data_IF_348584535034
#
_entry.id   IF_348584535034
#
_cell.length_a   1.000
_cell.length_b   1.000
_cell.length_c   1.000
_cell.angle_alpha   90.00
_cell.angle_beta   90.00
_cell.angle_gamma   90.00
#
_symmetry.space_group_name_H-M   'P 1'
#
loop_
_entity.id
_entity.type
_entity.pdbx_description
1 polymer ?
#
# COMPACT_ATOMS: atom_id res chain seq x y z
N UNK A 1 -11.40 -18.94 15.46
CA UNK A 1 -9.77 -19.72 15.19
C UNK A 1 -8.56 -18.78 15.82
N UNK A 2 -7.59 -19.36 16.09
CA UNK A 2 -6.14 -18.96 16.83
C UNK A 2 -5.30 -18.93 15.88
N UNK A 3 -4.19 -18.24 15.65
CA UNK A 3 -3.43 -17.93 14.37
C UNK A 3 -2.28 -17.47 14.90
N UNK A 4 -0.84 -17.85 14.91
CA UNK A 4 0.25 -17.06 15.40
C UNK A 4 0.68 -16.18 14.23
N UNK A 5 0.98 -15.34 15.36
CA UNK A 5 1.83 -13.87 13.73
C UNK A 5 3.18 -13.43 14.89
N UNK A 6 3.64 -13.08 13.48
CA UNK A 6 5.11 -12.67 14.19
C UNK A 6 4.72 -11.60 14.97
N UNK A 7 3.81 -10.52 14.86
CA UNK A 7 3.90 -9.08 14.96
C UNK A 7 3.21 -9.03 16.61
N UNK A 8 1.43 -9.64 16.54
CA UNK A 8 0.62 -9.54 17.63
C UNK A 8 0.53 -10.55 18.30
N UNK A 9 1.86 -11.54 18.56
CA UNK A 9 1.49 -13.19 19.24
C UNK A 9 0.52 -13.74 18.37
N UNK A 10 -0.64 -14.04 18.83
CA UNK A 10 -1.62 -14.79 18.70
C UNK A 10 -3.20 -14.02 18.44
N UNK A 11 -3.73 -13.96 17.21
CA UNK A 11 -4.45 -13.09 16.82
C UNK A 11 -5.82 -14.51 16.69
N UNK A 12 -6.94 -13.88 17.82
CA UNK A 12 -8.01 -14.98 18.05
C UNK A 12 -9.19 -13.85 16.86
N UNK A 13 -9.64 -15.17 15.63
CA UNK A 13 -10.57 -14.31 14.81
C UNK A 13 -12.09 -15.62 15.47
N UNK A 14 -13.10 -14.38 15.44
CA UNK A 14 -14.23 -15.21 16.16
C UNK A 14 -15.16 -15.82 15.16
N UNK A 15 -16.00 -16.47 15.74
CA UNK A 15 -16.54 -17.72 14.41
C UNK A 15 -17.09 -16.93 13.34
N UNK A 16 -17.74 -15.89 13.36
CA UNK A 16 -17.92 -15.09 12.45
C UNK A 16 -17.28 -14.99 11.66
N UNK A 17 -16.57 -14.07 11.61
CA UNK A 17 -15.47 -13.89 11.13
C UNK A 17 -14.34 -14.31 10.49
N UNK A 18 -14.12 -16.16 11.01
CA UNK A 18 -13.80 -17.27 10.48
C UNK A 18 -13.58 -17.77 9.24
N UNK A 19 -15.37 -17.29 9.35
CA UNK A 19 -16.45 -17.70 7.73
C UNK A 19 -15.84 -16.78 7.03
N UNK A 20 -15.40 -15.56 7.03
CA UNK A 20 -15.07 -14.55 5.89
C UNK A 20 -13.19 -14.97 5.80
N UNK A 21 -12.74 -15.19 6.59
CA UNK A 21 -11.36 -15.76 6.30
C UNK A 21 -11.18 -17.06 5.93
N UNK A 22 -11.98 -17.80 5.71
CA UNK A 22 -12.30 -18.76 5.26
C UNK A 22 -12.26 -19.35 3.38
N UNK A 23 -12.92 -17.92 3.02
CA UNK A 23 -13.21 -17.62 1.78
C UNK A 23 -11.95 -17.50 0.87
N UNK A 24 -12.25 -17.91 -0.34
CA UNK A 24 -11.41 -18.34 -1.33
C UNK A 24 -10.89 -16.92 -1.63
N UNK A 25 -11.59 -15.43 -1.98
CA UNK A 25 -11.53 -14.10 -2.28
C UNK A 25 -10.16 -13.28 -1.12
N UNK A 26 -10.57 -13.90 0.15
CA UNK A 26 -9.60 -14.06 1.48
C UNK A 26 -8.55 -14.68 1.78
N UNK A 27 -8.43 -16.09 1.04
CA UNK A 27 -7.37 -16.97 1.46
C UNK A 27 -6.20 -16.56 0.26
N UNK A 28 -6.75 -15.82 -0.94
CA UNK A 28 -6.23 -15.35 -1.98
C UNK A 28 -4.75 -14.41 -1.68
N UNK A 29 -5.44 -13.86 -0.57
CA UNK A 29 -4.60 -12.85 -0.08
C UNK A 29 -2.64 -13.67 0.50
N UNK A 30 -3.01 -14.69 0.80
CA UNK A 30 -1.98 -15.11 1.24
C UNK A 30 -0.74 -15.69 0.02
N UNK A 31 -0.90 -15.42 -1.08
CA UNK A 31 -0.23 -15.29 -2.62
C UNK A 31 0.03 -14.17 -2.98
N UNK A 32 -0.51 -12.98 -1.99
CA UNK A 32 -0.21 -11.58 -2.76
C UNK A 32 0.80 -11.21 -1.71
N UNK A 33 2.07 -10.87 -2.17
CA UNK A 33 3.31 -10.13 -1.07
C UNK A 33 2.97 -8.38 -0.51
N UNK A 34 2.89 -8.49 0.25
CA UNK A 34 2.95 -7.35 0.91
C UNK A 34 3.59 -5.91 0.08
N UNK A 35 5.19 -6.43 0.00
CA UNK A 35 6.13 -5.65 -0.16
C UNK A 35 6.20 -5.72 -2.17
N UNK A 36 5.21 -6.88 -2.93
CA UNK A 36 6.07 -7.23 -4.33
C UNK A 36 6.98 -7.34 -4.14
N UNK A 37 7.63 -6.80 -5.01
CA UNK A 37 9.59 -6.90 -5.23
C UNK A 37 10.28 -7.10 -4.51
N UNK A 38 9.84 -6.29 -2.84
CA UNK A 38 10.79 -6.00 -1.88
C UNK A 38 11.77 -7.38 -1.33
N UNK A 39 11.56 -8.25 -1.89
CA UNK A 39 12.53 -9.49 -1.50
C UNK A 39 13.62 -8.88 -2.34
N UNK A 40 13.33 -8.57 -3.77
CA UNK A 40 14.88 -8.72 -4.22
C UNK A 40 15.78 -7.61 -3.73
N UNK A 41 15.78 -7.15 -2.45
CA UNK A 41 16.41 -6.10 -1.51
C UNK A 41 16.29 -6.90 -0.26
N UNK A 42 15.32 -7.07 0.20
CA UNK A 42 14.76 -7.58 1.75
C UNK A 42 14.30 -8.81 1.62
N UNK A 43 15.32 -9.50 1.99
CA UNK A 43 14.93 -11.09 1.20
C UNK A 43 13.98 -12.02 2.53
N UNK A 44 13.97 -11.34 3.33
CA UNK A 44 13.10 -11.77 4.23
C UNK A 44 11.50 -11.07 4.57
N UNK A 45 11.70 -10.03 3.14
CA UNK A 45 10.36 -9.71 3.11
C UNK A 45 9.36 -10.26 2.25
N UNK A 46 8.86 -11.19 3.02
CA UNK A 46 7.97 -12.05 2.06
C UNK A 46 6.55 -12.45 2.72
N UNK A 47 6.62 -11.66 3.79
CA UNK A 47 4.96 -11.55 4.18
C UNK A 47 4.16 -10.84 3.26
N UNK A 48 3.01 -11.34 3.66
CA UNK A 48 1.08 -11.22 2.45
C UNK A 48 0.49 -10.51 3.48
N UNK A 49 -0.52 -9.86 2.17
CA UNK A 49 -1.70 -9.40 2.98
C UNK A 49 -2.51 -10.09 3.54
N UNK A 50 -2.51 -11.54 3.78
CA UNK A 50 -3.18 -12.01 4.94
C UNK A 50 -2.88 -11.84 6.18
N UNK A 51 -1.45 -11.68 6.06
CA UNK A 51 -1.11 -11.28 7.51
C UNK A 51 -1.27 -9.57 8.27
N UNK A 52 -1.37 -9.46 7.33
CA UNK A 52 -1.52 -7.66 7.20
C UNK A 52 -2.61 -7.75 7.82
N UNK A 53 -3.43 -7.75 6.64
CA UNK A 53 -5.59 -7.56 7.34
C UNK A 53 -5.55 -8.65 8.45
N UNK A 54 -5.35 -9.48 9.16
CA UNK A 54 -5.14 -10.15 10.16
C UNK A 54 -4.78 -9.02 11.24
N UNK A 55 -3.46 -8.75 11.32
CA UNK A 55 -2.68 -7.64 12.12
C UNK A 55 -4.14 -6.45 12.19
N UNK A 56 -4.33 -5.99 11.52
CA UNK A 56 -5.53 -5.22 11.47
C UNK A 56 -6.48 -5.00 11.67
N UNK A 57 -6.87 -6.29 11.83
CA UNK A 57 -8.51 -6.62 12.44
C UNK A 57 -8.16 -7.23 13.95
N UNK A 58 -6.99 -7.31 14.16
CA UNK A 58 -6.27 -7.24 15.41
C UNK A 58 -6.41 -6.39 16.37
N UNK A 59 -5.53 -5.09 15.61
CA UNK A 59 -5.75 -3.62 15.91
C UNK A 59 -6.78 -3.23 16.17
N UNK A 60 -7.81 -3.50 14.99
CA UNK A 60 -9.43 -2.73 15.20
C UNK A 60 -9.83 -3.29 16.42
N UNK A 61 -9.95 -4.79 16.43
CA UNK A 61 -10.64 -5.32 18.01
C UNK A 61 -9.87 -4.85 19.19
N UNK A 62 -8.74 -4.54 19.43
CA UNK A 62 -7.80 -4.09 20.84
C UNK A 62 -8.44 -2.47 20.98
N UNK A 63 -8.48 -1.64 19.88
CA UNK A 63 -8.99 -0.15 19.81
C UNK A 63 -10.11 0.21 19.52
N UNK A 64 -11.09 -0.97 19.30
CA UNK A 64 -12.38 -0.80 19.85
C UNK A 64 -12.76 -0.99 21.12
N UNK A 65 -11.89 -1.85 22.25
CA UNK A 65 -12.01 -2.18 23.50
C UNK A 65 -12.01 -0.91 24.23
N UNK A 66 -11.19 -0.73 23.66
CA UNK A 66 -10.18 0.69 24.82
C UNK A 66 -10.98 2.22 23.70
N UNK A 67 -11.86 2.29 22.83
CA UNK A 67 -12.95 3.53 22.84
C UNK A 67 -14.61 3.08 23.15
N UNK A 68 -14.52 2.09 24.08
CA UNK A 68 -15.96 1.43 24.69
C UNK A 68 -16.58 1.28 23.52
N UNK A 69 -16.53 1.17 22.23
CA UNK A 69 -17.51 1.17 20.96
C UNK A 69 -18.54 0.31 21.69
N UNK A 70 -19.95 0.46 20.89
CA UNK A 70 -21.37 -0.56 20.85
C UNK A 70 -20.77 -2.20 20.18
N UNK A 71 -21.68 -2.71 20.47
CA UNK A 71 -20.97 -4.10 19.71
C UNK A 71 -21.28 -3.82 18.36
N UNK A 72 -22.18 -3.00 17.47
CA UNK A 72 -22.27 -3.30 16.08
C UNK A 72 -21.16 -2.08 15.46
N UNK A 73 -20.85 -0.88 15.99
CA UNK A 73 -19.51 -0.56 16.14
C UNK A 73 -18.23 -1.93 16.17
N UNK A 74 -18.12 -2.58 16.93
CA UNK A 74 -16.95 -3.31 17.25
C UNK A 74 -16.63 -4.28 15.79
N UNK A 75 -18.32 -5.02 15.52
CA UNK A 75 -18.28 -5.63 14.78
C UNK A 75 -18.05 -4.98 13.19
N UNK A 76 -18.55 -4.03 13.03
CA UNK A 76 -18.29 -3.37 11.41
C UNK A 76 -16.77 -2.62 11.33
N UNK A 77 -16.09 -1.87 12.56
CA UNK A 77 -14.63 -1.61 12.27
C UNK A 77 -13.92 -2.78 12.20
N UNK A 78 -14.02 -4.09 12.89
CA UNK A 78 -13.12 -5.07 12.77
C UNK A 78 -13.58 -5.73 11.54
N UNK A 79 -14.81 -6.08 10.86
CA UNK A 79 -14.77 -6.02 9.58
C UNK A 79 -14.39 -5.59 7.96
N UNK A 80 -14.37 -3.76 8.42
CA UNK A 80 -13.53 -3.27 7.50
C UNK A 80 -11.79 -3.29 7.79
N UNK A 81 -11.78 -3.62 8.74
CA UNK A 81 -10.26 -3.80 9.12
C UNK A 81 -9.45 -4.66 8.71
N UNK A 82 -10.47 -5.94 8.54
CA UNK A 82 -10.42 -7.50 8.04
C UNK A 82 -9.95 -6.97 6.60
N UNK A 83 -10.75 -6.97 6.10
CA UNK A 83 -11.28 -6.60 4.40
C UNK A 83 -10.94 -5.84 3.68
N UNK A 84 -10.32 -4.72 4.20
CA UNK A 84 -9.84 -3.35 3.56
C UNK A 84 -9.05 -3.87 1.92
N UNK A 85 -7.79 -4.84 2.01
CA UNK A 85 -6.93 -4.93 0.86
C UNK A 85 -7.43 -6.05 0.06
N UNK A 86 -8.88 -6.46 0.36
CA UNK A 86 -8.84 -7.64 -0.37
C UNK A 86 -8.98 -7.54 -1.98
N UNK A 87 -9.45 -5.94 -2.39
CA UNK A 87 -9.01 -5.70 -3.57
C UNK A 87 -7.99 -5.72 -4.10
N UNK A 88 -6.84 -5.73 -3.46
CA UNK A 88 -5.30 -5.81 -4.32
C UNK A 88 -5.10 -6.75 -5.22
N UNK A 89 -4.79 -6.55 -6.20
CA UNK A 89 -4.01 -7.74 -7.00
C UNK A 89 -2.75 -8.15 -7.24
N UNK A 90 -2.16 -9.19 -7.66
CA UNK A 90 -0.89 -9.55 -7.97
C UNK A 90 0.28 -8.35 -7.56
N UNK A 91 1.19 -8.76 -6.82
CA UNK A 91 2.43 -7.52 -6.61
C UNK A 91 1.84 -6.26 -6.22
N UNK A 92 0.60 -6.30 -5.20
CA UNK A 92 0.33 -5.03 -4.69
C UNK A 92 0.42 -3.57 -5.75
N UNK A 93 1.42 -3.03 -5.87
CA UNK A 93 1.75 -2.00 -6.61
C UNK A 93 1.26 -2.02 -7.93
N UNK A 94 1.98 -2.83 -8.56
CA UNK A 94 2.12 -2.81 -9.74
C UNK A 94 0.65 -3.38 -10.51
N UNK A 95 0.24 -4.34 -9.82
CA UNK A 95 -1.23 -4.55 -10.40
C UNK A 95 -2.58 -3.01 -10.79
N UNK A 96 -2.14 -2.23 -9.08
CA UNK A 96 -2.72 -0.96 -8.97
C UNK A 96 -2.34 -0.25 -9.92
N UNK A 97 -1.32 0.25 -10.19
CA UNK A 97 -0.42 0.94 -11.27
C UNK A 97 -1.31 0.71 -12.18
N UNK A 98 -1.28 -0.24 -12.75
CA UNK A 98 -2.05 -0.80 -14.10
C UNK A 98 -3.19 -0.43 -14.28
N UNK A 99 -3.98 -0.84 -12.90
CA UNK A 99 -5.45 -0.58 -12.85
C UNK A 99 -5.89 1.13 -12.87
N UNK A 100 -5.34 1.71 -12.33
CA UNK A 100 -5.36 3.30 -11.85
C UNK A 100 -5.16 3.94 -13.22
N UNK A 101 -3.99 3.40 -14.17
CA UNK A 101 -3.44 4.12 -15.38
C UNK A 101 -4.56 3.72 -16.79
N UNK A 102 -5.28 2.70 -16.48
CA UNK A 102 -6.17 2.18 -17.41
C UNK A 102 -7.86 2.01 -17.10
N UNK A 103 -7.57 2.09 -15.86
CA UNK A 103 -9.60 1.88 -15.19
C UNK A 103 -9.76 3.19 -14.13
N UNK A 104 -8.74 3.83 -13.90
CA UNK A 104 -8.67 5.16 -12.81
C UNK A 104 -9.55 3.94 -11.43
N UNK A 105 -9.27 2.99 -11.38
CA UNK A 105 -9.69 2.18 -10.28
C UNK A 105 -8.33 1.84 -9.54
N UNK A 106 -8.92 2.40 -7.97
CA UNK A 106 -7.98 1.80 -7.27
C UNK A 106 -8.09 0.45 -6.43
N UNK A 107 -7.25 -0.14 -5.57
CA UNK A 107 -7.74 -1.54 -4.98
C UNK A 107 -8.67 -1.44 -3.70
N UNK A 108 -9.36 0.15 -3.33
CA UNK A 108 -10.11 0.56 -2.48
C UNK A 108 -11.36 -0.02 -3.09
N UNK A 109 -11.05 0.66 -4.33
CA UNK A 109 -12.57 0.43 -5.40
C UNK A 109 -12.95 -1.31 -5.29
N UNK A 110 -11.39 -1.80 -5.98
CA UNK A 110 -11.84 -3.31 -6.35
C UNK A 110 -12.33 -3.92 -4.86
N UNK A 111 -12.27 -3.67 -3.71
CA UNK A 111 -11.93 -4.21 -2.49
C UNK A 111 -14.10 -3.77 -1.97
N UNK A 112 -14.27 -3.02 -2.41
CA UNK A 112 -15.87 -2.63 -2.18
C UNK A 112 -16.67 -3.06 -3.14
N UNK A 113 -16.30 -3.48 -4.57
CA UNK A 113 -17.17 -4.51 -5.21
C UNK A 113 -16.63 -5.76 -5.09
N UNK A 114 -15.67 -5.92 -4.46
CA UNK A 114 -15.79 -7.82 -3.64
C UNK A 114 -16.55 -8.06 -2.46
N UNK A 115 -16.30 -7.14 -1.92
CA UNK A 115 -17.63 -6.48 -0.85
C UNK A 115 -19.40 -7.16 -1.00
N UNK A 116 -19.32 -6.25 -2.11
CA UNK A 116 -20.87 -6.23 -2.52
C UNK A 116 -21.50 -7.99 -3.22
N UNK A 117 -20.20 -8.43 -3.99
CA UNK A 117 -20.86 -9.85 -4.33
C UNK A 117 -20.36 -10.86 -3.59
N UNK A 118 -21.05 -11.84 -3.90
CA UNK A 118 -21.09 -12.94 -3.44
C UNK A 118 -19.19 -14.28 -3.42
N UNK A 119 -19.36 -14.54 -2.48
CA UNK A 119 -19.89 -14.81 -0.98
C UNK A 119 -19.77 -14.02 -0.29
N UNK A 120 -18.76 -13.36 -0.08
CA UNK A 120 -18.72 -11.92 0.86
C UNK A 120 -19.77 -11.32 1.29
N UNK A 121 -20.50 -10.48 0.16
CA UNK A 121 -21.74 -9.82 0.70
C UNK A 121 -22.73 -10.61 1.92
N UNK A 122 -22.43 -11.72 1.09
CA UNK A 122 -24.37 -13.04 1.77
C UNK A 122 -23.68 -12.92 3.47
N UNK A 123 -22.34 -13.15 3.79
CA UNK A 123 -21.89 -13.80 4.85
C UNK A 123 -21.61 -12.34 5.45
N UNK A 124 -21.48 -11.01 5.01
CA UNK A 124 -21.78 -9.65 6.25
C UNK A 124 -22.95 -9.69 6.67
N UNK A 125 -24.06 -9.60 5.04
CA UNK A 125 -25.17 -9.37 5.68
C UNK A 125 -25.71 -10.72 7.02
N UNK A 126 -25.48 -11.82 6.40
CA UNK A 126 -25.89 -12.72 7.42
C UNK A 126 -25.15 -12.87 9.09
N UNK A 127 -24.59 -11.74 9.11
CA UNK A 127 -23.50 -11.02 10.28
C UNK A 127 -24.76 -9.57 10.66
N UNK A 128 -25.36 -9.47 10.10
CA UNK A 128 -25.99 -8.01 10.05
C UNK A 128 -25.53 -6.89 9.78
N UNK A 129 -24.37 -7.21 8.95
CA UNK A 129 -23.69 -5.50 8.51
C UNK A 129 -23.95 -5.58 6.89
N UNK A 130 -23.79 -4.46 7.14
CA UNK A 130 -23.95 -3.84 5.57
C UNK A 130 -22.79 -3.62 4.77
N UNK A 131 -22.68 -4.53 3.57
CA UNK A 131 -21.53 -4.23 2.78
C UNK A 131 -20.92 -2.69 2.39
N UNK A 132 -22.42 -2.12 2.22
CA UNK A 132 -22.21 -0.84 1.92
C UNK A 132 -21.77 0.39 2.81
N UNK A 133 -21.91 0.13 4.09
CA UNK A 133 -21.54 0.65 5.58
C UNK A 133 -19.93 0.14 5.58
N UNK A 134 -19.35 -0.99 5.30
CA UNK A 134 -18.14 -1.84 5.64
C UNK A 134 -17.47 -0.68 4.47
N UNK A 135 -17.55 -0.63 3.08
CA UNK A 135 -17.08 0.23 1.77
C UNK A 135 -16.75 1.57 2.46
N UNK A 136 -17.93 1.93 2.96
CA UNK A 136 -17.88 3.25 3.43
C UNK A 136 -16.74 4.06 4.65
N UNK A 137 -16.74 2.72 5.59
CA UNK A 137 -15.22 2.57 6.58
C UNK A 137 -14.17 2.36 6.26
N UNK A 138 -13.84 2.10 5.14
CA UNK A 138 -12.52 0.99 4.22
C UNK A 138 -12.49 2.74 3.64
N UNK A 139 -13.13 3.55 2.85
CA UNK A 139 -13.34 4.62 2.54
C UNK A 139 -12.45 5.72 3.66
N UNK A 140 -12.88 5.43 4.90
CA UNK A 140 -12.28 6.42 6.13
C UNK A 140 -13.63 7.12 6.33
N UNK A 141 -14.64 7.19 5.50
CA UNK A 141 -15.89 8.30 5.73
C UNK A 141 -16.10 7.94 7.04
N UNK A 142 -17.04 8.75 8.06
CA UNK A 142 -17.75 8.88 9.57
C UNK A 142 -16.39 8.58 10.50
N UNK A 143 -17.09 8.29 11.75
CA UNK A 143 -16.05 8.13 13.19
C UNK A 143 -15.35 6.89 13.13
N UNK A 144 -15.75 6.05 12.30
CA UNK A 144 -15.25 4.68 12.19
C UNK A 144 -14.48 4.65 11.06
N UNK A 145 -14.53 5.07 10.01
CA UNK A 145 -13.45 5.38 8.92
C UNK A 145 -12.34 5.92 9.50
N UNK A 146 -11.79 6.83 10.14
CA UNK A 146 -10.93 7.67 10.80
C UNK A 146 -10.14 6.22 11.33
N UNK A 147 -10.72 5.30 12.04
CA UNK A 147 -9.91 4.18 12.60
C UNK A 147 -9.25 2.96 11.72
N UNK A 148 -9.35 2.89 10.13
CA UNK A 148 -9.10 2.01 9.63
C UNK A 148 -8.25 2.87 8.67
N UNK A 149 -8.77 3.89 8.14
CA UNK A 149 -8.44 4.63 6.84
C UNK A 149 -7.71 6.03 7.31
N UNK A 150 -7.61 6.37 8.41
CA UNK A 150 -7.08 7.81 9.22
C UNK A 150 -5.52 7.98 8.61
N UNK A 151 -4.87 8.88 9.85
CA UNK A 151 -3.73 9.27 9.57
C UNK A 151 -2.76 8.44 10.63
N UNK A 152 -3.36 8.32 12.05
CA UNK A 152 -3.20 7.03 12.57
C UNK A 152 -4.21 6.31 13.00
N UNK A 153 -3.62 5.16 11.95
CA UNK A 153 -4.92 4.44 12.09
C UNK A 153 -4.18 2.85 12.29
N UNK A 154 -5.45 1.76 11.78
CA UNK A 154 -4.99 0.42 12.46
C UNK A 154 -3.71 -0.48 11.58
N UNK A 155 -4.58 0.06 9.75
CA UNK A 155 -4.10 -0.55 8.98
C UNK A 155 -2.29 0.30 8.58
N UNK A 156 -2.74 1.70 9.38
CA UNK A 156 -0.85 1.77 9.75
C UNK A 156 -0.06 1.48 10.30
N UNK A 157 -0.75 1.28 11.31
CA UNK A 157 0.30 0.47 12.47
C UNK A 157 0.59 -0.68 12.55
N UNK A 158 -0.54 -1.67 11.52
CA UNK A 158 -0.12 -2.97 11.34
C UNK A 158 1.28 -2.66 10.32
N UNK A 159 1.02 -2.21 9.64
CA UNK A 159 1.74 -2.44 8.35
C UNK A 159 3.47 -1.62 8.14
N UNK A 160 3.65 -1.08 8.75
CA UNK A 160 4.90 -0.09 9.62
C UNK A 160 5.00 -0.66 10.32
N UNK A 161 4.50 -1.74 11.17
CA UNK A 161 5.67 -2.72 11.80
C UNK A 161 6.27 -3.64 11.28
N UNK A 162 5.41 -4.40 10.75
CA UNK A 162 5.21 -5.43 9.86
C UNK A 162 6.24 -6.00 8.76
N UNK A 163 6.18 -4.72 8.16
CA UNK A 163 7.60 -4.31 7.22
C UNK A 163 8.68 -3.77 7.60
N UNK A 164 8.55 -3.00 9.02
CA UNK A 164 10.19 -2.97 9.57
C UNK A 164 10.58 -4.36 9.86
N UNK A 165 9.42 -5.38 11.12
CA UNK A 165 9.92 -6.54 10.98
C UNK A 165 11.01 -7.57 10.04
N UNK A 166 10.14 -7.79 8.90
CA UNK A 166 10.07 -8.50 7.57
C UNK A 166 11.56 -8.33 7.11
N UNK A 167 11.55 -6.86 7.07
CA UNK A 167 12.82 -6.03 6.30
C UNK A 167 13.81 -6.18 7.01
N UNK A 168 13.98 -5.70 8.16
CA UNK A 168 14.95 -5.83 9.22
C UNK A 168 15.20 -4.39 9.38
N UNK A 169 14.60 -3.11 9.31
CA UNK A 169 14.91 -2.19 9.43
C UNK A 169 14.10 -1.65 10.48
N UNK A 170 14.68 -1.11 11.51
CA UNK A 170 14.56 -0.72 12.97
C UNK A 170 13.21 0.17 12.93
N UNK A 171 12.07 0.21 13.65
CA UNK A 171 11.10 1.03 13.68
C UNK A 171 10.46 1.38 15.40
N UNK A 172 10.65 2.64 15.63
CA UNK A 172 10.76 2.99 16.62
C UNK A 172 9.28 3.01 17.05
N UNK A 173 7.87 2.77 16.85
CA UNK A 173 6.56 2.65 17.28
C UNK A 173 6.09 2.04 18.15
N UNK A 174 5.74 2.55 19.54
CA UNK A 174 5.13 2.45 20.55
C UNK A 174 3.51 1.76 20.48
N UNK A 175 2.76 0.69 19.66
CA UNK A 175 1.73 0.57 19.26
C UNK A 175 0.79 0.38 20.41
N UNK A 176 1.44 0.12 21.18
CA UNK A 176 0.39 -0.12 22.53
C UNK A 176 0.31 0.98 22.98
N UNK A 177 1.26 1.81 23.37
CA UNK A 177 0.95 3.50 23.34
C UNK A 177 -0.39 4.19 23.02
N UNK A 178 0.36 3.44 21.53
CA UNK A 178 -0.93 4.59 20.40
C UNK A 178 -2.39 4.17 21.03
N UNK A 179 -2.64 2.85 20.85
CA UNK A 179 -3.60 2.32 20.82
C UNK A 179 -4.38 2.77 22.39
N UNK A 180 -3.60 2.60 23.49
CA UNK A 180 -4.07 3.09 24.91
C UNK A 180 -4.60 4.77 24.97
N UNK A 181 -3.68 4.96 24.63
CA UNK A 181 -4.54 6.80 24.44
C UNK A 181 -5.15 7.50 23.58
N UNK A 182 -5.36 6.87 21.99
CA UNK A 182 -6.56 7.17 21.61
C UNK A 182 -7.85 7.56 22.09
N UNK A 183 -8.75 8.44 21.93
CA UNK A 183 -9.97 8.94 22.54
C UNK A 183 -10.87 8.94 20.81
N UNK A 184 -12.46 8.27 21.04
CA UNK A 184 -13.02 9.38 20.48
C UNK A 184 -13.75 10.80 20.96
N UNK A 185 -13.46 11.75 20.65
CA UNK A 185 -14.18 13.24 20.55
C UNK A 185 -15.28 13.65 19.88
N UNK A 186 -16.15 13.67 20.05
CA UNK A 186 -17.49 14.30 19.16
C UNK A 186 -17.14 13.63 18.10
N UNK A 187 -17.10 12.56 17.57
CA UNK A 187 -16.89 11.69 16.15
C UNK A 187 -15.72 12.05 15.46
N UNK A 188 -14.74 12.65 16.48
CA UNK A 188 -13.33 12.67 15.75
C UNK A 188 -12.52 12.06 16.53
N UNK A 189 -11.13 11.10 15.97
CA UNK A 189 -10.49 9.95 16.62
C UNK A 189 -9.17 11.01 16.50
N UNK A 190 -8.73 11.15 18.10
CA UNK A 190 -7.92 11.82 18.74
C UNK A 190 -6.90 11.02 19.26
N UNK A 191 -5.74 11.55 19.43
CA UNK A 191 -4.47 11.43 20.59
C UNK A 191 -4.27 11.78 22.12
N UNK A 192 -4.64 11.23 22.88
CA UNK A 192 -4.32 11.83 24.14
C UNK A 192 -3.07 12.48 24.46
N UNK A 193 -2.46 13.68 24.70
CA UNK A 193 -1.33 14.40 25.28
C UNK A 193 -0.20 13.87 25.51
N UNK A 194 -0.66 12.70 26.43
CA UNK A 194 0.35 11.39 27.55
C UNK A 194 0.72 10.69 25.73
N UNK A 195 0.08 10.58 24.80
CA UNK A 195 0.32 9.86 23.56
C UNK A 195 0.86 10.07 22.97
N UNK A 196 1.22 11.75 22.61
CA UNK A 196 1.58 13.02 21.63
C UNK A 196 3.20 11.96 20.84
N UNK A 197 4.21 11.18 22.14
CA UNK A 197 5.42 11.48 21.45
C UNK A 197 5.51 9.48 20.52
N UNK A 198 4.29 9.03 21.37
CA UNK A 198 4.49 7.43 20.35
C UNK A 198 3.66 7.75 19.18
N UNK A 199 2.51 8.76 19.43
CA UNK A 199 2.39 8.96 17.84
C UNK A 199 3.46 9.71 16.67
N UNK A 200 4.12 10.74 17.27
CA UNK A 200 5.67 11.09 16.76
C UNK A 200 6.32 10.18 16.29
N UNK A 201 6.62 9.18 16.84
CA UNK A 201 7.72 7.77 16.66
C UNK A 201 7.18 7.36 15.52
N UNK A 202 5.71 7.02 16.01
CA UNK A 202 5.17 6.21 14.36
C UNK A 202 5.27 7.14 13.16
N UNK A 203 4.86 8.57 12.91
CA UNK A 203 5.19 8.84 11.92
C UNK A 203 6.55 9.33 11.51
N UNK A 204 7.55 9.39 12.22
CA UNK A 204 8.87 9.63 11.97
C UNK A 204 9.13 8.07 11.41
N UNK A 205 8.54 7.00 12.20
CA UNK A 205 8.26 5.39 11.10
C UNK A 205 8.11 5.76 9.90
N UNK A 206 7.18 5.48 9.58
CA UNK A 206 6.44 6.05 8.22
C UNK A 206 7.59 6.74 7.50
N UNK A 207 7.81 8.04 7.85
CA UNK A 207 9.06 8.74 7.32
C UNK A 207 9.76 7.83 6.52
N UNK A 208 11.04 7.57 7.42
CA UNK A 208 12.35 7.19 7.29
C UNK A 208 11.92 5.20 6.11
N UNK A 209 10.36 4.75 6.65
CA UNK A 209 10.28 3.34 5.59
C UNK A 209 10.40 4.17 4.40
N UNK A 210 9.21 5.28 3.95
CA UNK A 210 9.67 5.46 2.16
C UNK A 210 10.87 5.64 2.00
N UNK A 211 12.06 6.21 2.34
CA UNK A 211 13.17 6.32 1.02
C UNK A 211 13.83 4.61 1.44
N UNK A 212 13.87 4.43 2.08
CA UNK A 212 14.47 3.52 3.24
C UNK A 212 13.62 1.64 1.93
N UNK A 213 12.76 1.52 2.33
CA UNK A 213 11.83 0.49 1.61
C UNK A 213 11.32 0.53 0.30
N UNK A 214 9.92 1.69 0.73
CA UNK A 214 8.96 1.73 -0.50
C UNK A 214 9.42 2.38 -1.46
N UNK A 215 10.14 3.60 -1.54
CA UNK A 215 10.29 4.10 -2.42
C UNK A 215 12.07 3.45 -2.71
N UNK A 216 12.88 2.26 -2.56
CA UNK A 216 14.54 1.24 -2.66
C UNK A 216 14.02 1.44 -4.54
N UNK A 217 15.25 2.09 -5.11
CA UNK A 217 15.10 2.09 -6.51
C UNK A 217 15.39 0.75 -7.06
N UNK A 218 15.77 -0.26 -6.66
CA UNK A 218 16.37 -1.41 -7.05
C UNK A 218 14.12 -1.82 -7.31
N UNK A 219 13.63 -1.50 -5.70
CA UNK A 219 12.09 -2.25 -5.69
C UNK A 219 11.14 -1.61 -7.26
N UNK A 220 11.61 -0.11 -7.04
CA UNK A 220 10.85 0.60 -8.25
C UNK A 220 11.00 -0.17 -9.56
N UNK A 221 12.40 0.01 -9.73
CA UNK A 221 12.76 -0.43 -10.86
C UNK A 221 11.79 -1.56 -11.44
N UNK A 222 11.90 -2.50 -10.65
CA UNK A 222 11.58 -3.52 -10.84
C UNK A 222 9.76 -3.83 -11.08
N UNK A 223 9.19 -3.12 -10.01
CA UNK A 223 7.74 -2.92 -10.37
C UNK A 223 7.66 -2.27 -11.68
N UNK A 224 8.41 -1.15 -12.22
CA UNK A 224 8.00 -0.43 -13.24
C UNK A 224 8.06 -1.05 -14.40
N UNK A 225 9.01 -2.33 -14.46
CA UNK A 225 9.51 -3.36 -15.32
C UNK A 225 8.43 -4.00 -15.54
N UNK A 226 7.98 -4.50 -14.36
CA UNK A 226 6.75 -5.51 -14.27
C UNK A 226 5.59 -5.02 -14.88
N UNK A 227 5.06 -3.68 -14.61
CA UNK A 227 4.01 -2.89 -15.32
C UNK A 227 4.26 -2.77 -16.66
N UNK A 228 5.04 -2.65 -17.05
CA UNK A 228 4.75 -2.88 -18.63
C UNK A 228 5.06 -4.20 -18.89
N UNK A 229 5.49 -5.43 -18.52
CA UNK A 229 5.20 -6.12 -18.74
C UNK A 229 3.69 -6.87 -18.44
N UNK A 230 2.90 -6.02 -17.51
CA UNK A 230 1.63 -6.25 -17.43
C UNK A 230 0.97 -5.76 -18.46
N UNK A 231 1.22 -4.70 -18.60
CA UNK A 231 0.70 -4.02 -19.96
C UNK A 231 0.42 -4.60 -21.23
N UNK A 232 1.61 -5.04 -21.71
CA UNK A 232 1.75 -5.92 -22.88
C UNK A 232 0.70 -7.02 -22.62
N UNK A 233 0.72 -8.39 -22.21
CA UNK A 233 -0.33 -9.14 -21.80
C UNK A 233 -1.26 -8.49 -21.49
N UNK A 234 -2.00 -7.11 -21.53
CA UNK A 234 -3.37 -6.37 -21.37
C UNK A 234 -3.44 -6.48 -23.06
N UNK A 235 -2.20 -5.66 -23.72
CA UNK A 235 -2.77 -5.41 -25.40
C UNK A 235 -2.48 -6.49 -25.71
N UNK A 236 -2.28 -7.87 -25.27
CA UNK A 236 -2.49 -9.24 -25.58
C UNK A 236 -4.34 -9.59 -25.99
N UNK A 237 -4.82 -8.96 -24.76
CA UNK A 237 -6.18 -9.67 -24.54
C UNK A 237 -6.66 -9.97 -23.47
N UNK A 238 -5.60 -10.03 -22.23
CA UNK A 238 -5.84 -10.14 -20.80
C UNK A 238 -6.49 -8.92 -20.23
N UNK A 239 -7.99 -9.24 -19.30
CA UNK A 239 -8.66 -8.05 -19.01
C UNK A 239 -7.64 -7.45 -17.61
N UNK A 240 -8.14 -6.22 -17.29
CA UNK A 240 -7.24 -5.84 -16.31
C UNK A 240 -8.08 -6.52 -14.96
N UNK A 241 -9.52 -6.75 -15.10
CA UNK A 241 -10.07 -7.41 -13.74
C UNK A 241 -9.69 -8.73 -13.51
N UNK A 242 -9.48 -9.33 -14.76
CA UNK A 242 -8.83 -11.13 -14.65
C UNK A 242 -6.94 -10.83 -14.05
N UNK A 243 -6.47 -9.91 -14.34
CA UNK A 243 -5.13 -9.57 -13.88
C UNK A 243 -5.51 -8.98 -12.03
N UNK A 244 -6.38 -8.07 -12.22
CA UNK A 244 -7.04 -8.01 -10.34
C UNK A 244 -7.37 -9.25 -9.43
N UNK A 245 -8.08 -9.99 -10.35
CA UNK A 245 -8.32 -11.61 -9.89
C UNK A 245 -7.26 -12.54 -9.11
N UNK A 246 -5.87 -12.72 -10.05
CA UNK A 246 -4.93 -13.40 -10.41
C UNK A 246 -3.82 -12.95 -8.80
N UNK A 247 -3.09 -13.97 -7.98
CA UNK A 247 -2.59 -13.86 -7.31
C UNK A 247 -1.26 -13.54 -7.72
N UNK A 248 0.13 -13.01 -6.60
CA UNK A 248 1.11 -13.71 -7.60
C UNK A 248 2.02 -14.68 -8.09
N UNK A 249 1.65 -15.65 -8.17
CA UNK A 249 2.22 -16.79 -8.73
C UNK A 249 0.90 -17.10 -10.03
N UNK A 250 0.13 -16.83 -9.68
CA UNK A 250 -0.50 -16.80 -11.25
C UNK A 250 -0.47 -15.74 -12.11
N UNK A 251 0.32 -14.48 -11.60
CA UNK A 251 0.80 -13.41 -13.15
C UNK A 251 2.47 -13.77 -13.40
N UNK A 252 3.03 -14.40 -11.94
CA UNK A 252 4.14 -14.48 -12.74
C UNK A 252 4.43 -15.67 -13.58
N UNK A 253 3.59 -16.71 -13.17
CA UNK A 253 2.88 -17.59 -14.36
C UNK A 253 2.84 -17.44 -15.86
N UNK A 254 2.03 -16.70 -15.97
CA UNK A 254 1.11 -15.68 -17.02
C UNK A 254 2.64 -15.27 -17.51
N UNK A 255 3.00 -14.20 -16.84
CA UNK A 255 4.42 -13.91 -17.57
C UNK A 255 5.32 -14.86 -18.08
N UNK A 256 5.47 -15.72 -17.36
CA UNK A 256 6.69 -16.81 -17.92
C UNK A 256 6.09 -17.66 -19.43
N UNK A 257 4.70 -17.38 -19.04
CA UNK A 257 3.92 -18.67 -20.09
C UNK A 257 3.89 -18.05 -21.77
N UNK A 258 3.86 -17.02 -21.94
CA UNK A 258 3.98 -15.50 -22.70
C UNK A 258 4.87 -15.58 -23.51
N UNK A 259 4.83 -14.93 -24.61
CA UNK A 259 5.83 -14.65 -25.73
C UNK A 259 5.98 -12.98 -25.25
N UNK A 260 7.00 -12.56 -26.17
CA UNK A 260 7.29 -11.09 -25.79
C UNK A 260 7.57 -10.24 -25.07
N UNK A 261 7.48 -9.07 -24.47
CA UNK A 261 8.05 -7.96 -23.77
C UNK A 261 7.66 -9.16 -21.75
N UNK A 262 5.99 -9.09 -22.09
CA UNK A 262 6.38 -9.71 -20.62
C UNK A 262 6.94 -10.84 -20.46
N UNK A 263 7.48 -11.93 -21.10
CA UNK A 263 8.54 -12.45 -20.90
C UNK A 263 9.72 -12.26 -20.73
N UNK A 264 10.18 -11.25 -21.48
CA UNK A 264 11.71 -10.36 -21.73
C UNK A 264 11.27 -10.00 -19.85
N UNK A 265 10.67 -9.29 -19.41
CA UNK A 265 10.62 -8.84 -17.95
C UNK A 265 11.05 -9.49 -17.32
N UNK A 266 10.33 -10.81 -17.07
CA UNK A 266 10.05 -11.72 -15.78
C UNK A 266 11.74 -13.13 -16.18
N UNK A 267 12.22 -12.62 -17.11
CA UNK A 267 13.37 -13.53 -17.34
C UNK A 267 14.86 -12.55 -16.84
N UNK A 268 13.93 -11.21 -17.09
CA UNK A 268 15.57 -10.34 -16.67
C UNK A 268 15.17 -10.09 -15.46
N UNK A 269 13.95 -9.86 -14.58
CA UNK A 269 13.94 -10.18 -13.24
C UNK A 269 14.47 -11.11 -12.77
N UNK A 270 14.60 -12.52 -13.11
CA UNK A 270 14.94 -13.68 -12.81
C UNK A 270 16.39 -14.05 -13.01
N UNK A 271 16.96 -12.97 -13.70
CA UNK A 271 18.47 -13.12 -13.71
C UNK A 271 19.29 -11.78 -12.89
N UNK A 272 18.01 -11.06 -12.25
CA UNK A 272 18.73 -9.85 -11.90
C UNK A 272 19.16 -8.88 -12.67
N UNK A 273 18.70 -9.19 -13.81
CA UNK A 273 19.32 -8.07 -15.37
C UNK A 273 17.90 -6.81 -15.13
N UNK A 274 18.30 -6.08 -14.30
CA UNK A 274 17.38 -4.62 -14.17
C UNK A 274 17.68 -3.66 -14.65
N UNK A 275 17.09 -2.44 -15.12
CA UNK A 275 17.15 -1.62 -15.41
C UNK A 275 17.82 -0.62 -14.55
N UNK A 276 18.86 0.40 -15.04
CA UNK A 276 19.73 1.26 -14.36
C UNK A 276 18.87 2.80 -14.49
N UNK A 277 19.08 3.64 -13.09
CA UNK A 277 18.71 4.82 -13.37
C UNK A 277 20.18 5.46 -14.69
N UNK A 278 19.30 6.31 -15.53
CA UNK A 278 20.23 7.07 -16.35
C UNK A 278 20.31 8.41 -15.47
N UNK A 279 19.58 9.21 -15.52
CA UNK A 279 19.61 10.30 -15.04
C UNK A 279 18.20 10.97 -13.85
N UNK A 280 18.37 11.64 -13.79
CA UNK A 280 17.09 12.75 -13.03
C UNK A 280 17.27 13.70 -13.71
N UNK A 281 15.95 14.15 -13.50
CA UNK A 281 15.17 15.66 -14.26
C UNK A 281 14.09 15.90 -13.33
N UNK A 282 13.84 17.87 -13.28
CA UNK A 282 12.92 18.31 -12.39
C UNK A 282 11.98 18.80 -13.49
N UNK A 283 10.49 19.09 -12.87
CA UNK A 283 9.69 19.76 -13.52
C UNK A 283 9.37 19.75 -15.16
N UNK A 284 9.23 18.39 -15.36
CA UNK A 284 9.47 17.50 -17.00
C UNK A 284 7.81 16.58 -16.87
N UNK A 285 6.83 16.97 -17.54
CA UNK A 285 6.05 15.78 -17.88
C UNK A 285 6.67 14.66 -18.25
N UNK A 286 6.77 13.31 -17.35
CA UNK A 286 7.23 12.35 -17.70
C UNK A 286 7.20 11.27 -18.99
N UNK A 287 5.70 10.76 -19.42
CA UNK A 287 5.47 11.12 -20.55
C UNK A 287 6.33 11.66 -21.95
N UNK A 288 6.06 13.11 -21.72
CA UNK A 288 6.75 13.68 -22.74
C UNK A 288 8.34 13.33 -23.08
N UNK A 289 8.69 13.17 -21.47
CA UNK A 289 10.15 12.82 -21.53
C UNK A 289 10.33 11.89 -22.13
N UNK A 290 9.99 10.80 -21.97
CA UNK A 290 9.72 9.43 -22.47
C UNK A 290 9.93 9.14 -24.23
N UNK A 291 8.51 9.44 -24.37
CA UNK A 291 8.06 9.59 -26.00
C UNK A 291 9.44 10.86 -26.40
N UNK A 292 9.76 11.76 -26.37
CA UNK A 292 11.04 12.73 -26.57
C UNK A 292 12.74 11.75 -26.71
N UNK A 293 13.25 11.66 -25.61
CA UNK A 293 14.04 10.10 -25.70
C UNK A 293 14.06 9.14 -26.35
N UNK A 294 12.44 8.19 -26.87
CA UNK A 294 12.50 7.61 -27.35
C UNK A 294 12.47 7.92 -28.69
N UNK A 295 12.04 9.29 -29.75
CA UNK A 295 12.07 9.39 -31.04
C UNK A 295 13.38 10.01 -31.06
N UNK A 296 14.27 10.70 -30.27
CA UNK A 296 15.63 11.24 -30.35
C UNK A 296 16.41 9.81 -31.06
N UNK A 297 16.33 8.53 -30.01
CA UNK A 297 17.26 7.92 -30.28
C UNK A 297 16.89 6.56 -31.48
N UNK A 298 15.24 7.06 -31.83
CA UNK A 298 14.77 5.83 -32.61
C UNK A 298 15.08 4.17 -32.01
N UNK A 299 14.81 4.43 -30.64
CA UNK A 299 14.54 3.02 -29.97
C UNK A 299 13.30 2.75 -29.43
N UNK A 300 12.90 1.22 -28.92
CA UNK A 300 11.58 0.84 -28.88
C UNK A 300 11.15 1.39 -27.29
N UNK A 301 10.10 2.10 -27.11
CA UNK A 301 9.72 2.44 -26.18
C UNK A 301 9.21 1.96 -25.05
N UNK A 302 9.36 0.41 -25.00
CA UNK A 302 10.07 -0.24 -23.57
C UNK A 302 11.07 -0.45 -23.18
N UNK A 303 12.05 0.31 -24.02
CA UNK A 303 13.54 0.09 -23.31
C UNK A 303 13.77 1.70 -22.35
N UNK A 304 13.10 2.53 -22.54
CA UNK A 304 13.12 4.02 -21.76
C UNK A 304 11.57 4.02 -20.77
N UNK A 305 12.13 3.82 -19.41
CA UNK A 305 10.98 4.31 -18.55
C UNK A 305 11.16 5.41 -17.81
N UNK A 306 10.01 6.40 -17.53
CA UNK A 306 9.91 7.48 -16.87
C UNK A 306 9.34 7.45 -15.82
N UNK A 307 9.63 7.75 -14.71
CA UNK A 307 9.03 7.59 -13.55
C UNK A 307 9.00 9.20 -12.50
N UNK A 308 7.64 9.37 -12.47
CA UNK A 308 7.65 10.78 -11.08
C UNK A 308 7.43 9.93 -9.54
N UNK A 309 8.04 9.94 -8.77
CA UNK A 309 8.38 9.28 -7.09
C UNK A 309 7.28 10.42 -6.99
N UNK A 310 6.28 10.11 -5.95
CA UNK A 310 5.11 10.59 -5.60
C UNK A 310 5.64 11.25 -4.42
N UNK A 311 5.05 12.22 -4.01
CA UNK A 311 5.26 12.96 -3.18
C UNK A 311 5.06 12.82 -1.97
N UNK A 312 5.95 12.24 -0.73
CA UNK A 312 6.04 12.18 0.55
C UNK A 312 5.41 13.29 1.80
N UNK A 313 4.01 12.79 1.84
CA UNK A 313 3.50 14.01 2.84
C UNK A 313 2.85 13.17 3.81
N UNK A 314 2.62 13.34 4.77
CA UNK A 314 1.86 13.27 5.74
C UNK A 314 1.11 14.94 6.46
N UNK A 315 -0.01 14.70 7.13
CA UNK A 315 -0.86 15.70 7.26
C UNK A 315 -1.44 16.38 8.79
N UNK A 316 0.50 16.77 9.55
CA UNK A 316 0.14 16.72 11.20
C UNK A 316 -1.31 17.55 11.24
N UNK A 317 -1.75 18.38 10.54
CA UNK A 317 -3.01 19.22 10.66
C UNK A 317 -4.48 18.26 10.81
N UNK A 318 -4.22 17.08 9.83
CA UNK A 318 -5.27 16.21 10.37
C UNK A 318 -5.32 15.46 11.55
N UNK A 319 -4.45 15.32 12.59
CA UNK A 319 -4.40 14.71 13.64
C UNK A 319 -4.28 15.45 14.56
N UNK A 320 -5.12 15.45 15.91
CA UNK A 320 -5.92 15.95 16.91
C UNK A 320 -5.60 15.49 17.79
N UNK A 321 -5.03 15.90 18.93
CA UNK A 321 -4.48 16.31 20.32
C UNK A 321 -5.32 16.23 21.36
N UNK A 322 -5.75 15.36 21.92
CA UNK A 322 -6.86 15.71 23.12
C UNK A 322 -5.58 16.02 24.36
N UNK A 323 -6.18 17.17 24.36
CA UNK A 323 -5.04 18.28 25.80
C UNK A 323 -5.86 17.99 27.70
N UNK A 324 -4.81 17.89 28.46
CA UNK A 324 -5.94 17.31 29.98
C UNK A 324 -6.40 18.47 29.95
N UNK A 325 -6.83 19.66 29.60
CA UNK A 325 -8.10 20.47 30.11
C UNK A 325 -9.06 20.81 29.15
N UNK A 326 -8.81 19.12 28.63
CA UNK A 326 -10.24 19.13 27.33
C UNK A 326 -10.17 19.25 25.94
N UNK A 327 -9.18 20.18 25.97
CA UNK A 327 -8.96 21.32 24.35
C UNK A 327 -8.44 19.79 23.43
N UNK A 328 -9.06 20.45 22.28
CA UNK A 328 -8.76 19.67 21.27
C UNK A 328 -7.57 20.58 20.71
N UNK A 329 -6.66 20.15 19.88
CA UNK A 329 -5.37 20.68 19.21
C UNK A 329 -5.24 20.05 18.13
N UNK A 330 -4.68 20.61 16.89
CA UNK A 330 -3.90 20.07 15.45
C UNK A 330 -2.64 19.59 16.14
N UNK A 331 -2.30 18.25 15.68
CA UNK A 331 -0.78 17.62 16.63
C UNK A 331 0.26 18.76 15.70
N UNK A 332 -0.20 19.42 14.64
CA UNK A 332 1.03 20.38 14.10
C UNK A 332 0.97 21.87 14.43
N UNK A 333 0.32 21.75 15.83
CA UNK A 333 0.67 23.10 16.93
C UNK A 333 1.41 22.62 18.08
N UNK A 334 1.74 21.50 18.52
CA UNK A 334 2.47 20.85 19.60
C UNK A 334 3.53 19.97 18.84
N UNK A 335 3.44 19.76 17.98
CA UNK A 335 5.01 18.85 17.63
C UNK A 335 5.64 19.38 17.17
N UNK A 336 7.41 19.20 17.51
CA UNK A 336 8.70 19.69 16.85
C UNK A 336 8.84 19.46 15.88
N UNK A 337 8.28 18.74 14.92
CA UNK A 337 8.89 18.06 14.12
C UNK A 337 8.21 19.09 13.19
N UNK A 338 8.94 20.29 12.68
CA UNK A 338 8.68 21.10 10.94
C UNK A 338 7.75 19.94 10.32
N UNK A 339 6.83 20.32 9.68
CA UNK A 339 5.95 19.98 8.62
C UNK A 339 6.74 20.12 7.63
N UNK A 340 6.73 19.08 6.66
CA UNK A 340 8.11 18.87 5.50
C UNK A 340 7.20 19.27 4.39
N UNK A 341 7.78 20.58 3.85
CA UNK A 341 8.32 21.27 2.66
C UNK A 341 7.98 20.43 1.69
N UNK A 342 6.97 20.08 0.90
CA UNK A 342 6.75 19.49 -0.51
C UNK A 342 7.95 19.23 -1.13
N UNK A 343 8.95 18.27 -1.05
CA UNK A 343 9.58 17.94 -1.90
C UNK A 343 9.32 18.13 -3.60
N UNK A 344 10.39 18.40 -4.18
CA UNK A 344 10.22 18.77 -5.58
C UNK A 344 9.96 17.42 -6.58
N UNK A 345 9.08 17.66 -6.69
CA UNK A 345 8.79 16.32 -7.67
C UNK A 345 10.14 15.81 -8.23
N UNK A 346 10.38 14.30 -8.25
CA UNK A 346 11.61 14.21 -8.51
C UNK A 346 11.15 12.97 -10.09
N UNK A 347 11.86 13.23 -11.30
CA UNK A 347 11.90 12.40 -12.39
C UNK A 347 13.01 11.99 -12.47
N UNK A 348 12.48 10.57 -12.07
CA UNK A 348 14.03 9.55 -12.87
C UNK A 348 13.89 8.73 -14.48
N UNK A 349 14.47 8.84 -15.34
CA UNK A 349 14.65 7.86 -16.84
C UNK A 349 15.52 6.86 -15.98
N UNK A 350 14.83 5.22 -16.76
CA UNK A 350 15.48 4.17 -16.63
C UNK A 350 15.48 3.62 -17.55
N UNK A 351 16.31 2.96 -17.89
CA UNK A 351 16.79 1.70 -19.27
C UNK A 351 17.89 0.47 -18.88
N UNK A 352 17.92 0.06 -19.90
CA UNK A 352 19.01 -1.19 -20.06
C UNK A 352 20.01 -0.17 -20.07
N UNK A 353 20.95 -1.40 -19.55
CA UNK A 353 22.38 -0.63 -18.98
C UNK A 353 23.56 -0.32 -20.08
N UNK A 354 23.02 -1.02 -21.06
CA UNK A 354 24.24 -0.64 -22.53
C UNK A 354 23.51 0.55 -23.08
N UNK A 355 22.41 0.79 -22.95
CA UNK A 355 21.87 1.98 -23.44
C UNK A 355 21.99 3.35 -22.80
N UNK A 356 22.71 3.31 -21.25
CA UNK A 356 22.27 4.02 -20.25
C UNK A 356 23.24 5.45 -20.54
N UNK A 357 24.65 5.63 -21.10
CA UNK A 357 25.34 6.94 -21.11
C UNK A 357 24.37 7.34 -22.11
N UNK A 358 23.84 7.40 -22.99
CA UNK A 358 23.59 7.73 -24.18
C UNK A 358 21.83 8.44 -24.05
N UNK A 359 21.41 7.56 -22.84
CA UNK A 359 20.05 7.94 -22.59
C UNK A 359 20.13 8.85 -21.85
N UNK A 360 21.35 9.21 -21.28
CA UNK A 360 21.42 10.10 -20.07
C UNK A 360 22.00 11.39 -20.61
N UNK A 361 22.71 11.14 -21.82
CA UNK A 361 23.46 12.33 -22.38
C UNK A 361 22.04 13.40 -23.36
N UNK A 362 21.09 12.28 -23.85
CA UNK A 362 20.21 12.62 -24.91
C UNK A 362 19.13 13.68 -23.69
N UNK A 363 18.60 12.65 -22.51
CA UNK A 363 17.63 13.48 -21.85
C UNK A 363 18.32 14.97 -21.26
N UNK A 364 19.74 15.31 -21.22
CA UNK A 364 20.28 16.05 -20.60
C UNK A 364 20.29 17.43 -21.93
N UNK A 365 19.79 17.12 -22.70
CA UNK A 365 19.76 17.99 -23.52
C UNK A 365 18.50 18.52 -24.39
N UNK A 366 17.63 17.84 -24.17
CA UNK A 366 16.35 18.10 -24.09
C UNK A 366 15.65 19.45 -22.78
N UNK A 367 15.49 20.36 -23.69
CA UNK A 367 14.87 21.53 -22.96
C UNK A 367 13.08 21.93 -23.22
N UNK A 368 12.60 21.79 -22.00
CA UNK A 368 11.99 21.59 -21.29
C UNK A 368 11.00 23.35 -20.97
#
# INVERSE_FOLDING_TARGET
MLIRDAIHDYIEVDGEFSTLVDTPQFQRLRWIRQLGTGYLVYPGANHTRYEHSLGAYQLASRLSKYLELDDDEDRAVRAAALLHDMGHGPLSHVSEEVSLNLLGKSHEDWSCEILCAEPIGGILEGMDLSPAEIASIIRGEGKLGQMVSGEIDVDRMDYLCRDAYYTGVTSGSDLGRILVTLRMVDDTLAISESGLAAAEGLLVSRFLMYPTVYFHHTCRIAELMLVRGVEDLIGGGLKVGDVMAMDDVDLLSTMRSSDGLAKEVIDRIGRRDLYKRAVKVEGVDPRKLEEEITDELGIDDNLIIVDELPIRSFDLGKIMVLMRDGKMVKMSNLSSFAPMSPQPKEVWVYCPEDIRDVVAETASKIDF
#
